data_IF_872487422867
#
_entry.id   IF_872487422867
#
_cell.length_a   1.000
_cell.length_b   1.000
_cell.length_c   1.000
_cell.angle_alpha   90.00
_cell.angle_beta   90.00
_cell.angle_gamma   90.00
#
_symmetry.space_group_name_H-M   'P 1'
#
loop_
_entity.id
_entity.type
_entity.pdbx_description
1 polymer ?
#
# COMPACT_ATOMS: atom_id res chain seq x y z
N UNK A 1 -25.75 9.07 -2.62
CA UNK A 1 -24.92 8.79 -2.91
C UNK A 1 -24.29 9.30 -2.99
N UNK A 2 -23.50 8.51 -2.51
CA UNK A 2 -22.51 9.11 -2.27
C UNK A 2 -21.50 8.44 -2.58
N UNK A 3 -20.88 8.85 -2.49
CA UNK A 3 -20.29 9.12 -2.50
C UNK A 3 -19.23 8.84 -2.13
N UNK A 4 -19.56 8.77 -2.06
CA UNK A 4 -18.08 8.89 -2.11
C UNK A 4 -17.24 8.57 -2.28
N UNK A 5 -16.93 9.00 -3.21
CA UNK A 5 -15.42 8.53 -3.66
C UNK A 5 -14.38 8.75 -2.34
N UNK A 6 -14.79 7.88 -1.66
CA UNK A 6 -13.70 7.72 -0.87
C UNK A 6 -12.06 7.71 -1.26
N UNK A 7 -11.72 8.46 -1.28
CA UNK A 7 -10.30 8.77 -1.19
C UNK A 7 -9.43 8.30 -0.72
N UNK A 8 -9.62 7.88 0.79
CA UNK A 8 -9.33 7.21 1.66
C UNK A 8 -9.72 5.58 2.34
N UNK A 9 -10.19 5.25 1.21
CA UNK A 9 -10.56 3.55 1.15
C UNK A 9 -9.33 3.05 1.93
N UNK A 10 -9.48 2.26 2.62
CA UNK A 10 -8.06 1.33 2.64
C UNK A 10 -8.37 -0.25 1.85
N UNK A 11 -7.17 0.08 1.58
CA UNK A 11 -7.11 -1.60 0.69
C UNK A 11 -6.31 -2.40 0.77
N UNK A 12 -6.51 -3.87 0.64
CA UNK A 12 -5.75 -4.80 1.70
C UNK A 12 -4.89 -5.20 0.10
N UNK A 13 -3.70 -5.63 0.44
CA UNK A 13 -2.22 -6.29 -0.24
C UNK A 13 -1.32 -7.29 0.06
N UNK A 14 -1.01 -7.92 -0.63
CA UNK A 14 0.47 -8.40 -0.29
C UNK A 14 1.45 -8.08 -1.00
N UNK A 15 2.99 -8.13 -0.18
CA UNK A 15 3.69 -7.85 -0.58
C UNK A 15 4.32 -8.88 -1.35
N UNK A 16 4.79 -8.50 -2.98
CA UNK A 16 5.13 -9.52 -3.47
C UNK A 16 6.50 -9.55 -3.79
N UNK A 17 7.28 -8.10 -3.95
CA UNK A 17 8.38 -8.05 -4.35
C UNK A 17 9.01 -6.53 -3.54
N UNK A 18 10.07 -6.25 -2.99
CA UNK A 18 11.20 -5.09 -2.64
C UNK A 18 11.59 -4.83 -3.29
N UNK A 19 11.67 -3.50 -3.65
CA UNK A 19 12.22 -2.64 -5.13
C UNK A 19 12.94 -1.87 -4.60
N UNK A 20 14.10 -1.07 -4.77
CA UNK A 20 15.11 -0.17 -4.43
C UNK A 20 14.04 1.27 -4.55
N UNK A 21 14.72 2.12 -3.44
CA UNK A 21 14.28 3.40 -3.19
C UNK A 21 12.97 3.37 -2.32
N UNK A 22 12.93 2.19 -1.33
CA UNK A 22 11.74 2.12 -0.54
C UNK A 22 10.22 1.82 -1.06
N UNK A 23 10.37 1.05 -2.14
CA UNK A 23 9.64 0.72 -3.27
C UNK A 23 8.89 -0.87 -3.12
N UNK A 24 7.77 -0.94 -2.74
CA UNK A 24 7.41 -2.36 -3.42
C UNK A 24 6.46 -2.41 -3.95
N UNK A 25 6.26 -3.84 -4.63
CA UNK A 25 5.30 -4.39 -5.45
C UNK A 25 4.47 -4.84 -4.71
N UNK A 26 2.82 -4.88 -4.70
CA UNK A 26 1.93 -5.46 -4.19
C UNK A 26 0.79 -5.85 -4.86
N UNK A 27 0.25 -6.94 -4.56
CA UNK A 27 -0.41 -7.57 -5.53
C UNK A 27 -1.97 -7.06 -4.37
N UNK A 28 -3.27 -6.20 -5.11
CA UNK A 28 -4.12 -6.14 -4.15
C UNK A 28 -5.35 -7.39 -4.62
N UNK A 29 -6.13 -7.25 -3.42
CA UNK A 29 -7.08 -8.59 -3.36
C UNK A 29 -7.77 -8.39 -4.89
N UNK A 30 -8.18 -7.59 -6.09
CA UNK A 30 -8.80 -7.50 -6.92
C UNK A 30 -7.55 -8.23 -7.84
N UNK A 31 -6.44 -8.55 -7.54
CA UNK A 31 -5.93 -9.09 -8.78
C UNK A 31 -4.66 -8.05 -8.85
N UNK A 32 -4.56 -6.81 -9.16
CA UNK A 32 -3.91 -6.21 -9.72
C UNK A 32 -2.45 -5.85 -9.05
N UNK A 33 -1.64 -5.38 -9.21
CA UNK A 33 -0.05 -5.50 -8.85
C UNK A 33 -0.28 -3.90 -8.73
N UNK A 34 0.09 -3.37 -7.52
CA UNK A 34 0.64 -1.67 -8.25
C UNK A 34 1.91 -1.49 -7.09
N UNK A 35 2.75 -0.45 -7.60
CA UNK A 35 3.73 0.53 -7.01
C UNK A 35 3.29 0.64 -5.50
N UNK A 36 4.17 0.09 -4.36
CA UNK A 36 3.38 0.74 -3.10
C UNK A 36 4.60 1.69 -2.23
N UNK A 37 4.73 2.68 -1.25
CA UNK A 37 5.40 3.57 -0.36
C UNK A 37 5.40 3.48 0.61
N UNK A 38 6.15 3.39 1.65
CA UNK A 38 5.77 3.13 3.43
C UNK A 38 5.12 4.91 3.81
N UNK A 39 4.01 4.67 3.80
CA UNK A 39 3.43 6.00 4.37
C UNK A 39 4.48 6.60 6.13
N UNK A 40 4.33 7.99 6.21
CA UNK A 40 5.62 8.43 6.88
C UNK A 40 5.60 8.25 8.05
N UNK A 41 4.18 7.86 9.07
CA UNK A 41 4.50 7.23 10.22
C UNK A 41 4.91 5.80 10.34
N UNK A 42 5.11 5.19 9.13
CA UNK A 42 5.78 3.68 9.44
C UNK A 42 7.35 3.84 8.98
N UNK A 43 7.45 5.07 8.81
CA UNK A 43 9.16 5.69 8.60
C UNK A 43 9.52 5.81 9.94
N UNK A 44 9.00 6.65 10.14
CA UNK A 44 9.17 7.71 11.40
C UNK A 44 9.39 6.41 12.63
N UNK A 45 8.46 5.39 12.66
CA UNK A 45 8.21 4.14 13.73
C UNK A 45 9.14 2.99 13.09
N UNK A 46 9.80 3.34 12.16
CA UNK A 46 11.04 2.11 11.53
C UNK A 46 9.98 0.89 11.47
N UNK A 47 8.66 0.58 10.97
CA UNK A 47 8.42 -0.46 10.86
C UNK A 47 8.67 -1.42 9.67
N UNK A 48 9.34 -2.45 9.59
CA UNK A 48 9.94 -2.96 8.84
C UNK A 48 8.67 -3.67 7.28
N UNK A 49 8.60 -3.52 6.33
CA UNK A 49 7.62 -4.39 5.09
C UNK A 49 8.51 -5.34 4.82
N UNK A 50 8.56 -6.91 4.73
CA UNK A 50 8.45 -7.35 3.78
C UNK A 50 8.25 -8.43 2.77
N UNK A 51 8.30 -8.52 1.92
CA UNK A 51 8.05 -9.78 1.35
C UNK A 51 7.33 -10.76 1.74
N UNK A 52 6.12 -11.43 1.68
CA UNK A 52 4.94 -11.55 1.99
C UNK A 52 4.52 -11.42 3.07
N UNK A 53 4.49 -9.74 3.68
CA UNK A 53 3.67 -9.47 4.68
C UNK A 53 2.55 -9.09 3.87
N UNK A 54 1.56 -9.09 4.78
CA UNK A 54 -0.30 -8.14 4.42
C UNK A 54 -0.18 -7.39 4.72
N UNK A 55 -0.91 -6.31 4.16
CA UNK A 55 -0.14 -4.66 4.70
C UNK A 55 -2.24 -3.92 3.90
N UNK A 56 -2.23 -3.29 4.71
CA UNK A 56 -3.41 -2.16 4.61
C UNK A 56 -2.47 -0.72 3.88
N UNK A 57 -2.77 -0.82 2.60
CA UNK A 57 -2.56 0.68 1.94
C UNK A 57 -3.91 1.34 1.42
N UNK A 58 -3.18 2.80 0.99
CA UNK A 58 -4.39 3.74 0.50
C UNK A 58 -4.52 3.87 -1.13
N UNK A 59 -4.81 3.54 -2.11
CA UNK A 59 -4.60 3.51 -3.56
C UNK A 59 -4.96 4.64 -4.27
N UNK A 60 -3.78 5.70 -4.71
CA UNK A 60 -4.11 7.03 -4.91
C UNK A 60 -5.07 6.86 -6.29
N UNK A 61 -6.39 7.05 -6.24
CA UNK A 61 -7.28 6.89 -7.51
C UNK A 61 -6.33 7.46 -8.70
N UNK A 62 -5.74 8.50 -8.83
CA UNK A 62 -4.84 9.29 -10.39
C UNK A 62 -3.38 8.70 -10.56
N UNK A 63 -2.71 8.54 -9.00
CA UNK A 63 -1.44 8.06 -9.52
C UNK A 63 -1.18 6.62 -9.93
N UNK A 64 -2.17 5.28 -9.34
CA UNK A 64 -1.84 4.48 -9.44
C UNK A 64 -1.08 3.54 -8.43
N UNK A 65 -0.64 4.48 -7.45
CA UNK A 65 0.62 4.06 -6.65
C UNK A 65 -0.16 4.18 -4.65
N UNK A 66 0.08 2.95 -4.11
CA UNK A 66 -0.29 3.13 -3.20
C UNK A 66 0.57 3.16 -1.72
N UNK A 67 -0.01 3.60 -0.95
CA UNK A 67 0.75 4.34 0.44
C UNK A 67 0.31 3.22 1.59
N UNK A 68 1.36 2.47 1.57
CA UNK A 68 1.39 1.33 2.88
C UNK A 68 1.12 2.46 4.25
N UNK A 69 -0.07 1.84 4.83
CA UNK A 69 -0.58 2.80 5.73
C UNK A 69 -0.02 1.75 7.36
N UNK A 70 0.23 0.30 7.19
CA UNK A 70 -0.28 -1.11 8.04
C UNK A 70 0.46 -2.06 7.97
N UNK A 71 1.38 -2.51 8.53
CA UNK A 71 1.58 -4.03 8.43
C UNK A 71 0.72 -5.03 9.21
N UNK A 72 -0.04 -5.71 8.60
CA UNK A 72 -1.05 -6.62 9.42
C UNK A 72 0.17 -8.20 9.99
#
# INVERSE_FOLDING_TARGET
MQISANKNEISKGFVTEALPNALFRVRLSDGREILAYLAGKMRLHRIKVLVGDNVDLVVDPYGGKGRISRRN
#
